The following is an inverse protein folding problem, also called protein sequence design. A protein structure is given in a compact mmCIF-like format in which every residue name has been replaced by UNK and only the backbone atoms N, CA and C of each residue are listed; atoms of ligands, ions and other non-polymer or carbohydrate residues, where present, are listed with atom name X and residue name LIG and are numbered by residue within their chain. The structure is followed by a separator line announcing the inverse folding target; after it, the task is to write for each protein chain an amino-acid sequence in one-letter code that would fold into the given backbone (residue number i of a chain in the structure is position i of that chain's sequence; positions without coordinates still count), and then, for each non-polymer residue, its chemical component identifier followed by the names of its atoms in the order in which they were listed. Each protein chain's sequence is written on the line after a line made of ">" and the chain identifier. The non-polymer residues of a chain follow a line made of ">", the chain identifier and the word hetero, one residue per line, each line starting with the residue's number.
data_IF_992341631896
#
_entry.id   IF_992341631896
#
_cell.length_a   1.000
_cell.length_b   1.000
_cell.length_c   1.000
_cell.angle_alpha   90.00
_cell.angle_beta   90.00
_cell.angle_gamma   90.00
#
_symmetry.space_group_name_H-M   'P 1'
#
loop_
_entity.id
_entity.type
_entity.pdbx_description
1 polymer ?
#
# COMPACT_ATOMS: atom_id res chain seq x y z
N UNK A 1 21.16 47.27 -5.41
CA UNK A 1 21.81 45.78 -6.16
C UNK A 1 21.84 44.42 -5.69
N UNK A 2 20.98 44.44 -4.59
CA UNK A 2 21.76 42.78 -3.99
C UNK A 2 20.36 42.33 -3.24
N UNK A 3 19.45 42.50 -4.18
CA UNK A 3 17.83 41.79 -3.61
C UNK A 3 17.00 40.88 -4.98
N UNK A 4 17.65 40.96 -5.86
CA UNK A 4 17.20 39.57 -6.86
C UNK A 4 17.66 38.59 -6.49
N UNK A 5 18.47 38.02 -6.26
CA UNK A 5 19.32 36.66 -6.32
C UNK A 5 18.88 35.93 -4.97
N UNK A 6 18.52 36.41 -3.75
CA UNK A 6 17.52 35.80 -2.32
C UNK A 6 16.18 35.29 -3.32
N UNK A 7 15.40 36.35 -3.73
CA UNK A 7 14.29 35.74 -4.18
C UNK A 7 14.52 34.78 -5.58
N UNK A 8 15.13 34.51 -6.17
CA UNK A 8 15.27 33.18 -7.35
C UNK A 8 15.69 31.76 -6.18
N UNK A 9 16.54 32.21 -5.07
CA UNK A 9 16.70 31.28 -4.40
C UNK A 9 15.19 30.39 -3.18
N UNK A 10 14.61 31.37 -3.21
CA UNK A 10 13.28 30.93 -2.45
C UNK A 10 12.45 30.22 -3.07
N UNK A 11 12.38 31.00 -4.38
CA UNK A 11 11.64 30.07 -5.19
C UNK A 11 11.86 28.79 -5.96
N UNK A 12 13.14 28.74 -6.05
CA UNK A 12 13.48 27.26 -6.48
C UNK A 12 13.53 26.42 -5.41
N UNK A 13 13.93 26.55 -3.94
CA UNK A 13 13.35 26.05 -2.82
C UNK A 13 11.53 25.68 -3.13
N UNK A 14 11.33 26.34 -2.73
CA UNK A 14 9.47 26.34 -2.84
C UNK A 14 9.43 25.07 -3.52
N UNK A 15 9.73 25.61 -5.25
CA UNK A 15 9.64 24.36 -6.14
C UNK A 15 9.79 23.14 -5.73
N UNK A 16 10.98 23.09 -5.14
CA UNK A 16 11.78 21.64 -5.14
C UNK A 16 10.67 21.27 -3.62
N UNK A 17 10.40 21.98 -2.65
CA UNK A 17 9.72 21.17 -1.94
C UNK A 17 7.84 21.06 -1.92
N UNK A 18 7.33 21.88 -3.34
CA UNK A 18 6.67 21.58 -3.57
C UNK A 18 6.64 20.60 -4.77
N UNK A 19 7.46 20.12 -5.08
CA UNK A 19 7.49 18.57 -5.60
C UNK A 19 7.33 17.43 -4.83
N UNK A 20 8.31 17.67 -3.77
CA UNK A 20 8.65 16.52 -2.59
C UNK A 20 7.23 16.03 -2.29
N UNK A 21 6.37 17.30 -2.00
CA UNK A 21 5.26 17.27 -1.37
C UNK A 21 3.75 17.20 -2.24
N UNK A 22 4.25 16.83 -3.94
CA UNK A 22 2.82 16.59 -4.54
C UNK A 22 3.31 15.24 -4.83
N UNK A 23 3.98 14.13 -4.43
CA UNK A 23 4.10 12.87 -4.83
C UNK A 23 3.55 12.11 -3.73
N UNK A 24 2.05 12.14 -4.45
CA UNK A 24 0.91 11.47 -2.97
C UNK A 24 1.52 9.91 -3.01
N UNK A 25 1.22 9.04 -1.96
CA UNK A 25 1.73 8.31 -1.57
C UNK A 25 0.75 7.09 -1.82
N UNK A 26 1.03 5.94 -2.76
CA UNK A 26 0.08 5.09 -3.41
C UNK A 26 0.02 3.79 -2.73
N UNK A 27 -0.65 3.13 -2.57
CA UNK A 27 -1.54 1.47 -1.94
C UNK A 27 -1.89 1.00 -2.85
N UNK A 28 -1.01 -0.36 -3.44
CA UNK A 28 -1.75 -1.37 -4.38
C UNK A 28 -2.34 -2.15 -3.82
N UNK A 29 -3.74 -2.31 -4.11
CA UNK A 29 -4.36 -3.29 -3.64
C UNK A 29 -4.54 -4.45 -4.57
N UNK A 30 -3.87 -5.77 -4.55
CA UNK A 30 -3.61 -7.15 -4.87
C UNK A 30 -4.16 -8.16 -4.08
N UNK A 31 -3.96 -9.20 -5.15
CA UNK A 31 -4.85 -10.42 -4.46
C UNK A 31 -5.28 -11.47 -5.60
N UNK A 32 -5.62 -12.69 -5.40
CA UNK A 32 -6.21 -13.70 -6.34
C UNK A 32 -8.08 -13.11 -6.69
N UNK A 33 -8.61 -13.71 -7.95
CA UNK A 33 -9.89 -13.42 -8.11
C UNK A 33 -10.43 -14.33 -7.05
N UNK A 34 -11.83 -12.93 -6.52
CA UNK A 34 -12.97 -13.53 -5.93
C UNK A 34 -12.39 -13.55 -4.34
N UNK A 35 -11.29 -13.23 -3.93
CA UNK A 35 -11.21 -12.66 -2.37
C UNK A 35 -11.97 -11.58 -1.94
N UNK A 36 -12.73 -10.82 -2.42
CA UNK A 36 -13.08 -9.40 -2.08
C UNK A 36 -12.70 -8.05 -2.44
N UNK A 37 -11.43 -7.94 -3.18
CA UNK A 37 -10.37 -7.16 -3.51
C UNK A 37 -11.48 -6.00 -4.08
N UNK A 38 -12.36 -5.98 -4.77
CA UNK A 38 -13.43 -4.95 -5.36
C UNK A 38 -14.21 -4.57 -4.56
N UNK A 39 -14.63 -5.47 -3.36
CA UNK A 39 -15.55 -5.33 -3.03
C UNK A 39 -15.28 -4.61 -1.30
N UNK A 40 -13.75 -4.63 -1.10
CA UNK A 40 -12.77 -3.25 0.14
C UNK A 40 -12.49 -2.12 -1.30
N UNK A 41 -11.87 -2.32 -2.39
CA UNK A 41 -12.13 -1.15 -2.80
C UNK A 41 -12.71 -0.57 -3.21
N UNK A 42 -14.21 -0.95 -3.78
CA UNK A 42 -15.65 -0.01 -3.88
C UNK A 42 -15.84 0.75 -2.72
N UNK A 43 -15.73 -0.25 -1.19
CA UNK A 43 -15.78 0.99 0.07
C UNK A 43 -15.02 1.69 0.44
N UNK A 44 -13.80 1.42 0.17
CA UNK A 44 -12.75 2.69 0.24
C UNK A 44 -13.02 3.78 -0.82
N UNK A 45 -13.86 3.56 -1.82
CA UNK A 45 -14.17 4.69 -2.94
C UNK A 45 -15.53 5.49 -2.63
N UNK A 46 -16.57 4.61 -1.98
CA UNK A 46 -17.36 5.09 -1.85
C UNK A 46 -17.29 6.43 -0.15
N UNK A 47 -16.20 5.74 0.71
CA UNK A 47 -15.73 6.68 2.05
C UNK A 47 -15.19 7.46 1.36
N UNK A 48 -14.25 7.31 0.53
CA UNK A 48 -13.54 8.86 0.06
C UNK A 48 -14.43 9.94 -0.43
N UNK A 49 -15.17 9.68 -0.91
CA UNK A 49 -16.33 10.21 -1.79
C UNK A 49 -17.85 11.36 -0.83
N UNK A 50 -17.48 10.15 0.44
CA UNK A 50 -18.47 10.60 1.32
C UNK A 50 -17.81 11.77 1.81
N UNK A 51 -16.03 11.33 2.62
CA UNK A 51 -15.52 12.56 2.72
C UNK A 51 -14.72 13.42 1.93
N UNK A 52 -15.02 13.92 0.23
CA UNK A 52 -14.93 14.28 -0.76
C UNK A 52 -15.69 15.63 -0.18
N UNK A 53 -17.07 15.31 -0.44
CA UNK A 53 -17.92 16.22 0.08
C UNK A 53 -17.24 17.21 1.28
N UNK A 54 -16.73 17.36 2.26
CA UNK A 54 -15.83 17.94 3.35
C UNK A 54 -14.69 18.37 2.72
N UNK A 55 -13.75 17.65 2.03
CA UNK A 55 -12.44 18.70 1.75
C UNK A 55 -12.53 18.80 -0.06
N UNK A 56 -12.07 20.03 -0.13
CA UNK A 56 -12.28 20.58 -1.68
C UNK A 56 -10.73 19.86 -2.26
N UNK A 57 -10.72 18.93 -3.32
CA UNK A 57 -9.96 18.53 -3.95
C UNK A 57 -9.76 17.14 -4.23
N UNK A 58 -10.69 16.51 -3.73
CA UNK A 58 -10.69 15.19 -4.47
C UNK A 58 -11.17 14.87 -5.68
N UNK A 59 -10.27 14.05 -6.33
CA UNK A 59 -10.70 13.88 -7.96
C UNK A 59 -11.14 12.31 -7.61
N UNK A 60 -11.88 11.67 -8.65
CA UNK A 60 -12.40 10.13 -8.65
C UNK A 60 -12.02 9.62 -9.99
N UNK A 61 -10.84 9.41 -10.12
CA UNK A 61 -10.06 8.44 -10.76
C UNK A 61 -10.13 6.69 -11.37
N UNK A 62 -10.37 6.52 -12.48
CA UNK A 62 -10.77 4.95 -12.34
C UNK A 62 -9.81 3.91 -11.65
N UNK A 63 -9.92 2.95 -10.56
CA UNK A 63 -9.17 2.30 -10.12
C UNK A 63 -8.05 3.35 -8.94
N UNK A 64 -8.48 4.27 -8.53
CA UNK A 64 -7.58 5.03 -7.62
C UNK A 64 -8.80 5.68 -6.72
N UNK A 65 -8.54 5.45 -5.13
CA UNK A 65 -9.01 5.64 -4.63
C UNK A 65 -8.36 6.78 -3.81
N UNK A 66 -8.31 7.61 -2.91
CA UNK A 66 -8.28 8.94 -2.36
C UNK A 66 -8.78 9.14 -1.14
N UNK A 67 -8.35 8.72 0.26
CA UNK A 67 -8.75 8.18 1.49
C UNK A 67 -8.04 9.53 2.43
N UNK A 68 -8.92 9.91 3.18
CA UNK A 68 -8.13 10.76 4.10
C UNK A 68 -7.90 9.97 5.52
N UNK A 69 -6.20 10.06 5.67
CA UNK A 69 -5.68 9.64 7.02
C UNK A 69 -6.19 10.48 8.78
N UNK A 70 -7.42 9.97 9.28
CA UNK A 70 -7.47 10.57 10.35
C UNK A 70 -6.45 10.78 11.34
N UNK A 71 -5.82 11.74 12.03
CA UNK A 71 -5.11 12.04 13.07
C UNK A 71 -5.50 12.92 14.15
N UNK A 72 -6.03 12.65 15.08
CA UNK A 72 -6.23 13.19 15.93
C UNK A 72 -5.45 14.24 16.86
N UNK A 73 -4.04 14.03 16.47
CA UNK A 73 -3.15 15.54 16.70
C UNK A 73 -3.86 17.05 15.60
N UNK A 74 -3.98 16.47 14.12
CA UNK A 74 -4.65 17.59 13.49
C UNK A 74 -5.50 18.09 14.16
N UNK A 75 -6.50 17.62 14.57
CA UNK A 75 -7.68 17.84 15.28
C UNK A 75 -7.55 18.80 16.45
N UNK A 76 -6.98 18.16 17.48
CA UNK A 76 -6.31 18.89 18.56
C UNK A 76 -5.69 20.41 18.25
N UNK A 77 -4.77 20.43 17.31
CA UNK A 77 -3.91 21.75 16.71
C UNK A 77 -5.80 22.59 15.84
N UNK A 78 -5.80 22.12 15.10
CA UNK A 78 -7.09 22.95 14.94
C UNK A 78 -8.25 23.78 15.83
N UNK A 79 -8.39 22.82 17.33
CA UNK A 79 -9.14 23.04 18.32
C UNK A 79 -8.20 24.53 18.50
N UNK A 80 -7.22 24.59 18.72
CA UNK A 80 -6.37 25.59 19.10
C UNK A 80 -6.51 26.76 18.24
N UNK A 81 -5.90 26.56 16.86
CA UNK A 81 -5.93 27.64 15.97
C UNK A 81 -7.00 28.20 15.00
N UNK A 82 -7.96 27.31 15.54
CA UNK A 82 -9.36 27.34 14.60
C UNK A 82 -9.38 28.16 13.05
N UNK A 83 -8.44 26.90 12.53
CA UNK A 83 -8.49 27.88 10.85
C UNK A 83 -9.90 27.58 10.12
N UNK A 84 -9.45 28.05 9.10
CA UNK A 84 -11.16 27.84 8.46
C UNK A 84 -11.12 26.74 7.65
N UNK A 85 -10.17 25.66 7.63
CA UNK A 85 -10.29 24.51 6.63
C UNK A 85 -9.46 23.70 7.76
N UNK A 86 -9.26 22.40 7.92
CA UNK A 86 -8.70 21.23 8.38
C UNK A 86 -8.52 20.40 7.20
N UNK A 87 -7.07 20.00 6.71
CA UNK A 87 -6.66 19.07 5.75
C UNK A 87 -6.28 17.80 6.08
N UNK A 88 -6.33 16.58 6.13
CA UNK A 88 -5.82 15.48 6.36
C UNK A 88 -5.01 15.16 5.23
N UNK A 89 -4.05 14.30 5.58
CA UNK A 89 -2.95 13.39 4.89
C UNK A 89 -4.04 12.51 4.18
N UNK A 90 -3.67 12.23 2.99
CA UNK A 90 -4.20 11.70 2.00
C UNK A 90 -3.33 10.47 1.61
N UNK A 91 -3.86 9.07 1.49
CA UNK A 91 -3.65 7.81 1.10
C UNK A 91 -3.97 7.75 -0.63
N UNK A 92 -3.80 7.47 -1.69
CA UNK A 92 -4.14 6.56 -2.56
C UNK A 92 -4.20 4.80 -2.58
N UNK A 93 -5.45 4.76 -2.73
CA UNK A 93 -5.44 3.30 -3.17
C UNK A 93 -6.02 2.80 -4.80
N UNK A 94 -5.07 2.20 -5.37
CA UNK A 94 -4.97 1.89 -6.56
C UNK A 94 -5.68 0.17 -6.45
N UNK A 95 -6.41 -0.20 -7.47
CA UNK A 95 -7.35 -1.33 -7.66
C UNK A 95 -6.46 -1.57 -8.66
N UNK A 96 -5.08 -2.57 -8.18
CA UNK A 96 -5.11 -3.93 -9.44
C UNK A 96 -5.12 -4.87 -9.94
N UNK A 97 -5.59 -5.42 -10.94
CA UNK A 97 -6.36 -6.33 -11.50
C UNK A 97 -5.34 -7.29 -11.13
N UNK A 98 -6.52 -8.76 -10.63
CA UNK A 98 -5.93 -9.68 -10.11
C UNK A 98 -5.05 -10.48 -10.88
N UNK A 99 -3.89 -11.00 -10.45
CA UNK A 99 -3.39 -11.75 -10.41
C UNK A 99 -3.58 -13.17 -10.99
N UNK A 100 -3.15 -13.69 -11.55
CA UNK A 100 -3.63 -15.28 -12.57
C UNK A 100 -1.98 -15.56 -12.40
N UNK A 101 -2.00 -16.80 -12.28
CA UNK A 101 -0.76 -17.57 -12.59
C UNK A 101 0.07 -17.59 -13.93
N UNK A 102 1.43 -17.35 -13.78
CA UNK A 102 1.90 -17.59 -14.98
C UNK A 102 2.08 -16.30 -15.31
N UNK A 103 1.59 -14.97 -14.93
CA UNK A 103 1.77 -13.31 -15.11
C UNK A 103 3.08 -12.88 -15.87
N UNK A 104 4.07 -13.18 -15.16
CA UNK A 104 5.35 -13.38 -15.24
C UNK A 104 5.99 -14.13 -16.48
N UNK A 105 5.45 -14.87 -17.08
CA UNK A 105 5.87 -15.44 -18.32
C UNK A 105 4.87 -15.37 -19.59
N UNK A 106 3.95 -14.29 -19.63
CA UNK A 106 2.40 -13.92 -19.92
C UNK A 106 2.60 -12.84 -20.86
N UNK A 107 2.10 -13.01 -21.86
CA UNK A 107 1.89 -11.71 -22.88
C UNK A 107 0.47 -10.90 -22.42
N UNK A 108 1.08 -9.65 -22.12
CA UNK A 108 -0.55 -8.74 -21.99
C UNK A 108 -0.99 -8.87 -20.69
N UNK A 109 -1.79 -8.94 -19.82
CA UNK A 109 -2.38 -8.77 -18.42
C UNK A 109 -1.31 -8.90 -17.67
N UNK A 110 -0.57 -9.71 -16.94
CA UNK A 110 0.62 -10.38 -16.48
C UNK A 110 1.50 -9.01 -16.31
N UNK A 111 2.09 -8.59 -17.37
CA UNK A 111 2.80 -7.21 -17.86
C UNK A 111 2.06 -6.58 -17.14
N UNK A 112 0.99 -5.61 -17.86
CA UNK A 112 0.45 -4.89 -16.86
C UNK A 112 -0.21 -4.58 -15.65
N UNK A 113 0.01 -5.89 -14.87
CA UNK A 113 -0.11 -6.50 -13.50
C UNK A 113 1.25 -5.75 -12.76
N UNK A 114 2.22 -6.03 -13.46
CA UNK A 114 4.14 -5.97 -12.69
C UNK A 114 3.68 -4.82 -12.79
N UNK A 115 3.73 -3.77 -13.82
CA UNK A 115 3.64 -2.59 -14.49
C UNK A 115 3.10 -2.18 -13.02
N UNK A 116 2.02 -2.01 -12.90
CA UNK A 116 0.84 -1.53 -11.67
C UNK A 116 1.80 -1.14 -10.92
N UNK A 117 1.93 -2.35 -10.38
CA UNK A 117 2.56 -3.01 -9.16
C UNK A 117 3.59 -1.21 -8.86
N UNK A 118 5.17 -1.39 -9.99
CA UNK A 118 5.71 -0.84 -9.91
C UNK A 118 5.65 0.77 -10.04
N UNK A 119 4.44 1.27 -10.02
CA UNK A 119 4.28 2.38 -9.73
C UNK A 119 3.58 3.25 -8.01
N UNK A 120 3.80 1.86 -7.60
CA UNK A 120 2.61 1.98 -6.00
C UNK A 120 3.88 2.03 -5.18
N UNK A 121 3.37 2.43 -3.66
CA UNK A 121 4.91 2.47 -2.68
C UNK A 121 4.85 1.60 -1.63
N UNK A 122 3.07 0.56 -1.63
CA UNK A 122 3.13 -0.87 -0.86
C UNK A 122 2.14 -1.17 -1.67
N UNK A 123 2.19 -2.65 -1.01
CA UNK A 123 1.24 -3.87 -1.41
C UNK A 123 0.10 -4.00 -0.57
N UNK A 124 -0.81 -3.79 -0.54
CA UNK A 124 -2.22 -3.97 0.24
C UNK A 124 -2.55 -5.74 -0.47
N UNK A 125 -2.18 -6.80 0.71
CA UNK A 125 -2.52 -8.20 -0.12
C UNK A 125 -3.84 -8.69 0.66
N UNK A 126 -4.68 -8.61 0.04
CA UNK A 126 -6.29 -9.40 0.33
C UNK A 126 -6.24 -10.97 0.19
N UNK A 127 -5.92 -11.21 0.76
CA UNK A 127 -6.68 -12.88 1.46
C UNK A 127 -7.64 -13.19 1.42
N UNK A 128 -8.40 -14.41 1.12
CA UNK A 128 -9.65 -15.12 1.26
C UNK A 128 -9.69 -15.87 2.35
N UNK A 129 -9.99 -15.70 3.87
CA UNK A 129 -10.46 -16.52 4.77
C UNK A 129 -11.77 -16.71 5.34
N UNK A 130 -12.63 -17.00 4.37
CA UNK A 130 -13.60 -17.25 4.56
C UNK A 130 -14.22 -18.49 3.75
N UNK A 131 -14.99 -19.66 3.84
CA UNK A 131 -15.47 -20.27 3.34
C UNK A 131 -17.29 -19.83 2.53
N UNK A 132 -17.09 -20.02 1.18
CA UNK A 132 -17.98 -19.97 0.79
C UNK A 132 -19.12 -20.75 -0.50
N UNK A 133 -19.18 -22.03 -0.47
CA UNK A 133 -20.01 -22.58 -1.53
C UNK A 133 -20.09 -21.98 -2.87
N UNK A 134 -20.62 -20.97 -2.77
CA UNK A 134 -21.45 -19.68 -4.40
C UNK A 134 -20.31 -19.34 -4.89
N UNK A 135 -18.77 -18.88 -4.22
CA UNK A 135 -17.71 -18.54 -4.97
C UNK A 135 -16.88 -19.57 -5.23
N UNK A 136 -16.71 -19.41 -6.38
CA UNK A 136 -15.57 -20.35 -7.02
C UNK A 136 -14.06 -19.97 -6.76
N UNK A 137 -13.48 -21.04 -6.11
CA UNK A 137 -11.52 -21.07 -5.64
C UNK A 137 -11.09 -21.28 -6.90
N UNK A 138 -10.32 -20.05 -7.55
CA UNK A 138 -9.17 -20.53 -8.23
C UNK A 138 -8.13 -21.90 -8.35
N UNK A 139 -7.88 -22.10 -7.16
CA UNK A 139 -6.60 -23.12 -6.92
C UNK A 139 -7.80 -24.70 -5.75
N UNK A 140 -9.15 -24.72 -5.78
CA UNK A 140 -9.64 -25.31 -5.53
C UNK A 140 -9.81 -26.01 -3.88
N UNK A 141 -9.54 -24.74 -3.09
CA UNK A 141 -9.91 -24.56 -1.57
C UNK A 141 -8.85 -22.97 -0.89
N UNK A 142 -9.73 -23.09 -0.22
CA UNK A 142 -9.68 -22.23 0.27
C UNK A 142 -8.21 -21.98 1.37
N UNK A 143 -7.08 -21.47 1.00
CA UNK A 143 -5.80 -21.46 1.62
C UNK A 143 -4.51 -20.30 1.77
N UNK A 144 -4.99 -18.94 2.18
CA UNK A 144 -4.65 -18.00 2.11
C UNK A 144 -2.62 -17.93 2.18
N UNK A 145 -2.47 -18.73 2.99
CA UNK A 145 -0.97 -18.67 2.99
C UNK A 145 -0.25 -19.48 1.75
N UNK A 146 -0.92 -20.59 0.69
CA UNK A 146 -0.77 -20.97 -0.65
C UNK A 146 -1.22 -19.76 -1.54
N UNK A 147 -2.36 -18.70 -1.23
CA UNK A 147 -2.95 -18.09 -2.14
C UNK A 147 -1.68 -16.49 -2.17
N UNK A 148 -0.99 -16.45 -0.89
CA UNK A 148 -0.20 -15.01 -0.89
C UNK A 148 1.28 -15.74 -1.59
N UNK A 149 1.93 -17.02 -1.12
CA UNK A 149 2.61 -17.73 -1.31
C UNK A 149 2.95 -17.71 -3.39
N UNK A 150 1.50 -17.74 -3.68
CA UNK A 150 1.67 -18.08 -5.13
C UNK A 150 1.77 -16.63 -5.62
N UNK A 151 1.10 -15.49 -5.26
CA UNK A 151 1.28 -13.89 -6.05
C UNK A 151 2.77 -13.69 -5.31
N UNK A 152 3.84 -14.07 -4.36
CA UNK A 152 4.82 -13.58 -4.10
C UNK A 152 5.80 -14.67 -5.04
N UNK A 153 5.77 -15.49 -5.63
CA UNK A 153 6.27 -16.27 -6.81
C UNK A 153 6.73 -15.88 -7.59
N UNK A 154 5.15 -14.96 -8.28
CA UNK A 154 5.66 -14.26 -9.21
C UNK A 154 5.79 -12.69 -9.55
N UNK A 155 5.87 -12.28 -8.29
CA UNK A 155 6.73 -10.97 -7.91
C UNK A 155 8.12 -11.24 -8.12
N UNK A 156 8.59 -12.16 -7.45
CA UNK A 156 10.16 -12.74 -7.77
C UNK A 156 10.26 -13.09 -8.64
N UNK A 157 9.61 -14.08 -9.30
CA UNK A 157 9.83 -14.56 -10.75
C UNK A 157 10.28 -13.00 -11.41
N UNK A 158 9.55 -12.02 -11.35
CA UNK A 158 9.67 -10.89 -12.20
C UNK A 158 10.80 -10.09 -11.87
N UNK A 159 11.39 -10.03 -10.42
CA UNK A 159 12.30 -9.45 -10.05
C UNK A 159 13.52 -10.20 -10.68
N UNK A 160 13.90 -11.27 -10.38
CA UNK A 160 14.76 -12.23 -10.80
C UNK A 160 15.05 -11.56 -12.14
N UNK A 161 13.71 -12.24 -13.81
CA UNK A 161 14.41 -11.42 -14.57
C UNK A 161 14.41 -9.81 -14.78
N UNK A 162 13.96 -9.30 -14.13
CA UNK A 162 14.69 -7.77 -13.96
C UNK A 162 16.36 -8.05 -13.35
N UNK A 163 16.48 -8.52 -12.22
CA UNK A 163 17.53 -8.34 -12.17
C UNK A 163 18.92 -8.60 -13.04
N UNK A 164 18.56 -10.66 -13.64
CA UNK A 164 19.50 -11.06 -14.53
C UNK A 164 19.78 -9.77 -15.45
N UNK A 165 18.94 -8.77 -16.38
CA UNK A 165 19.11 -8.01 -17.33
C UNK A 165 20.10 -6.54 -16.64
N UNK A 166 19.80 -6.54 -15.45
CA UNK A 166 20.41 -5.10 -14.68
C UNK A 166 22.26 -5.58 -14.40
N UNK A 167 22.14 -7.02 -13.62
CA UNK A 167 23.73 -7.41 -13.33
C UNK A 167 24.39 -7.26 -15.06
N UNK A 168 23.49 -7.74 -16.03
CA UNK A 168 24.50 -7.34 -17.28
C UNK A 168 24.95 -6.29 -17.34
N UNK A 169 23.97 -5.02 -17.55
CA UNK A 169 24.59 -4.33 -17.85
C UNK A 169 25.16 -3.18 -16.27
N UNK A 170 25.30 -3.78 -15.60
CA UNK A 170 26.14 -3.82 -14.27
C UNK A 170 27.49 -3.95 -14.25
N UNK A 171 27.64 -5.37 -14.50
CA UNK A 171 29.27 -5.69 -14.95
C UNK A 171 29.79 -4.98 -15.82
N UNK A 172 29.08 -4.64 -16.80
CA UNK A 172 29.96 -4.08 -17.89
C UNK A 172 30.23 -1.99 -17.50
N UNK A 173 29.63 -1.78 -16.84
CA UNK A 173 29.91 -0.54 -15.79
C UNK A 173 30.83 -1.33 -14.52
N UNK A 174 30.61 -1.63 -14.06
CA UNK A 174 31.78 -2.27 -12.96
C UNK A 174 33.64 -2.38 -13.58
N UNK A 175 33.25 -3.08 -14.74
CA UNK A 175 34.67 -3.10 -15.51
C UNK A 175 35.09 -1.57 -16.13
N UNK A 176 34.31 -0.79 -16.04
CA UNK A 176 35.08 0.13 -16.76
C UNK A 176 35.22 1.32 -15.64
N UNK A 177 35.65 0.80 -14.64
CA UNK A 177 35.64 1.41 -13.15
C UNK A 177 34.82 2.59 -12.05
N UNK A 178 34.09 2.05 -12.68
CA UNK A 178 32.60 3.16 -11.80
C UNK A 178 32.07 2.24 -10.58
N UNK A 179 32.56 2.78 -9.48
CA UNK A 179 32.92 2.81 -8.10
C UNK A 179 31.35 2.52 -7.78
N UNK A 180 30.33 3.69 -7.84
CA UNK A 180 28.79 3.34 -7.74
C UNK A 180 28.45 2.41 -8.87
N UNK A 181 28.54 1.42 -10.00
CA UNK A 181 28.46 0.62 -10.96
C UNK A 181 28.55 -0.40 -9.90
N UNK A 182 29.73 -0.65 -9.51
CA UNK A 182 30.44 -1.96 -8.62
C UNK A 182 29.55 -2.40 -7.49
N UNK A 183 29.39 -0.79 -6.45
CA UNK A 183 28.19 -1.54 -5.56
C UNK A 183 27.07 -1.48 -5.94
N UNK A 184 26.74 -0.88 -6.67
CA UNK A 184 25.09 -1.55 -7.15
C UNK A 184 25.17 -3.02 -8.08
N UNK A 185 26.22 -3.28 -8.43
CA UNK A 185 26.49 -4.89 -8.80
C UNK A 185 26.23 -5.65 -7.55
N UNK A 186 27.55 -5.48 -6.75
CA UNK A 186 27.30 -6.22 -5.20
C UNK A 186 25.98 -6.53 -4.38
N UNK A 187 25.25 -5.30 -5.04
CA UNK A 187 23.85 -5.38 -4.10
C UNK A 187 23.16 -6.24 -4.65
N UNK A 188 23.18 -6.32 -6.10
CA UNK A 188 21.97 -6.58 -6.97
C UNK A 188 22.44 -8.20 -7.70
N UNK A 189 23.97 -8.36 -6.92
CA UNK A 189 23.83 -9.91 -7.39
C UNK A 189 23.22 -10.75 -5.68
N UNK A 190 23.60 -9.96 -4.95
CA UNK A 190 22.82 -10.70 -3.51
C UNK A 190 21.52 -10.42 -3.32
N UNK A 191 21.05 -9.01 -4.02
CA UNK A 191 19.50 -9.69 -4.14
C UNK A 191 19.11 -10.84 -5.02
N UNK A 192 19.59 -11.01 -5.48
CA UNK A 192 19.33 -12.20 -6.88
C UNK A 192 19.51 -13.75 -5.94
N UNK A 193 20.52 -13.89 -5.10
CA UNK A 193 21.10 -14.79 -4.60
C UNK A 193 19.37 -15.36 -3.34
N UNK A 194 19.06 -14.19 -2.70
CA UNK A 194 18.21 -14.15 -1.92
C UNK A 194 16.82 -14.58 -2.31
N UNK A 195 16.72 -13.92 -3.76
CA UNK A 195 15.05 -14.36 -4.44
C UNK A 195 15.48 -15.86 -5.12
N UNK A 196 16.44 -16.61 -5.25
CA UNK A 196 17.01 -18.07 -5.75
C UNK A 196 16.45 -18.54 -4.23
N UNK A 197 17.03 -18.40 -3.28
CA UNK A 197 16.37 -19.05 -2.22
C UNK A 197 14.91 -19.21 -1.52
N UNK A 198 14.34 -18.68 -2.71
CA UNK A 198 12.98 -18.18 -2.48
C UNK A 198 12.47 -17.19 -1.31
N UNK A 199 12.91 -16.32 -0.71
CA UNK A 199 12.62 -15.13 0.03
C UNK A 199 12.93 -14.09 -0.65
N UNK A 200 11.78 -13.10 -0.70
CA UNK A 200 11.34 -11.51 -0.85
C UNK A 200 12.30 -10.63 -0.51
N UNK A 201 12.63 -9.77 -1.27
CA UNK A 201 13.85 -8.63 -0.48
C UNK A 201 13.57 -8.32 0.27
N UNK A 202 12.24 -7.46 0.69
CA UNK A 202 12.00 -6.88 1.95
C UNK A 202 12.51 -8.15 3.24
N UNK A 203 12.94 -8.83 3.22
CA UNK A 203 13.17 -9.94 4.43
C UNK A 203 14.69 -10.15 4.22
N UNK A 204 15.53 -9.01 3.57
CA UNK A 204 17.08 -8.91 3.70
C UNK A 204 17.63 -8.49 4.24
N UNK A 205 16.75 -7.52 5.75
CA UNK A 205 17.02 -6.59 6.68
C UNK A 205 18.20 -5.99 6.31
N UNK A 206 17.67 -4.88 5.95
CA UNK A 206 17.65 -3.44 4.97
C UNK A 206 18.55 -2.70 6.32
N UNK A 207 20.47 -3.51 6.56
CA UNK A 207 21.46 -2.82 7.14
C UNK A 207 21.43 -1.42 6.74
N UNK A 208 21.83 -0.21 7.24
CA UNK A 208 21.37 0.99 6.71
C UNK A 208 22.79 1.21 5.39
N UNK A 209 21.73 1.48 5.06
CA UNK A 209 22.30 1.88 3.43
C UNK A 209 21.88 1.15 2.47
N UNK A 210 21.36 0.18 2.55
CA UNK A 210 21.30 -0.60 1.35
C UNK A 210 19.38 -0.44 0.65
N UNK A 211 18.44 0.31 1.83
CA UNK A 211 17.53 0.72 1.18
C UNK A 211 16.94 1.71 0.15
N UNK A 212 17.92 2.54 0.12
CA UNK A 212 18.48 3.33 -0.79
C UNK A 212 18.56 3.04 -2.51
N UNK A 213 19.64 1.61 -2.63
CA UNK A 213 20.37 0.57 -3.82
C UNK A 213 19.26 -0.04 -4.26
N UNK A 214 17.96 -0.74 -3.16
CA UNK A 214 16.89 -1.48 -3.17
C UNK A 214 15.60 -0.84 -4.16
N UNK A 215 16.12 0.71 -3.83
CA UNK A 215 14.76 1.54 -4.20
C UNK A 215 15.19 1.76 -5.72
N UNK A 216 16.28 1.85 -5.56
CA UNK A 216 16.92 2.20 -7.12
C UNK A 216 17.34 1.08 -8.73
N UNK A 217 16.65 -0.16 -7.80
CA UNK A 217 16.49 -1.48 -8.80
C UNK A 217 15.16 -1.24 -8.86
N UNK A 218 14.24 -0.82 -8.43
CA UNK A 218 12.69 -0.94 -8.76
C UNK A 218 12.26 -2.44 -8.27
N UNK A 219 12.75 -3.19 -7.21
CA UNK A 219 12.38 -4.19 -6.88
C UNK A 219 10.99 -4.57 -6.21
N UNK A 220 9.88 -5.43 -7.14
CA UNK A 220 8.73 -5.33 -6.34
C UNK A 220 8.85 -6.14 -5.36
N UNK A 221 9.44 -6.80 -4.90
CA UNK A 221 9.54 -8.01 -3.18
C UNK A 221 10.09 -7.14 -2.27
N UNK A 222 11.08 -5.75 -3.13
CA UNK A 222 11.36 -4.79 -1.94
C UNK A 222 9.94 -4.29 -1.53
N UNK A 223 9.14 -4.02 -1.69
CA UNK A 223 8.00 -3.04 -1.17
C UNK A 223 7.08 -3.75 -0.27
N UNK A 224 6.64 -2.76 1.02
CA UNK A 224 6.31 -3.25 2.18
C UNK A 224 5.07 -3.94 1.81
N UNK A 225 5.01 -4.85 2.33
CA UNK A 225 3.04 -5.56 2.20
C UNK A 225 2.44 -5.45 3.58
N UNK A 226 1.49 -5.40 3.16
CA UNK A 226 -0.02 -5.29 4.06
C UNK A 226 -0.94 -6.56 3.96
N UNK A 227 -1.18 -7.68 4.51
CA UNK A 227 -1.98 -8.34 4.79
C UNK A 227 -3.56 -8.21 5.29
N UNK A 228 -4.73 -8.80 4.22
CA UNK A 228 -5.85 -7.95 4.62
C UNK A 228 -6.57 -9.46 4.54
N UNK A 229 -6.60 -9.64 5.69
CA UNK A 229 -7.72 -11.31 5.81
C UNK A 229 -9.30 -10.85 5.87
N UNK A 230 -9.78 -11.24 4.55
CA UNK A 230 -11.42 -10.86 3.99
C UNK A 230 -11.76 -11.94 5.02
N UNK A 231 -12.75 -12.25 5.87
CA UNK A 231 -13.46 -13.10 6.69
C UNK A 231 -14.95 -12.95 6.35
N UNK A 232 -15.57 -13.53 6.97
CA UNK A 232 -16.90 -13.77 7.36
C UNK A 232 -17.46 -12.70 8.38
N UNK A 233 -19.06 -12.55 8.40
CA UNK A 233 -19.50 -11.26 9.22
C UNK A 233 -19.15 -12.29 10.57
N UNK A 234 -19.04 -13.36 10.70
CA UNK A 234 -18.75 -13.84 12.14
C UNK A 234 -17.54 -13.82 12.83
N UNK A 235 -16.52 -13.66 11.89
CA UNK A 235 -15.25 -13.62 12.55
C UNK A 235 -14.45 -12.53 11.95
N UNK A 236 -15.43 -11.28 11.95
CA UNK A 236 -15.03 -10.13 11.58
C UNK A 236 -14.14 -9.67 13.02
N UNK A 237 -14.38 -9.51 14.08
CA UNK A 237 -14.01 -9.41 15.41
C UNK A 237 -12.72 -9.93 15.89
N UNK A 238 -13.35 -10.97 15.36
CA UNK A 238 -12.00 -12.30 16.67
C UNK A 238 -11.08 -12.76 15.35
N UNK A 239 -11.18 -12.83 13.96
CA UNK A 239 -10.64 -13.72 12.95
C UNK A 239 -11.04 -15.21 12.82
N UNK A 240 -10.15 -16.21 12.40
CA UNK A 240 -10.44 -17.47 12.65
C UNK A 240 -9.07 -18.12 12.57
N UNK A 241 -8.84 -19.61 12.55
CA UNK A 241 -7.97 -20.45 12.34
C UNK A 241 -7.05 -20.29 10.90
N UNK A 242 -7.65 -19.80 9.19
CA UNK A 242 -7.44 -19.02 8.53
C UNK A 242 -6.46 -17.39 8.49
N UNK A 243 -7.18 -16.85 9.67
CA UNK A 243 -6.16 -15.58 9.56
C UNK A 243 -5.34 -15.91 10.82
N UNK A 244 -4.80 -16.82 11.68
CA UNK A 244 -3.76 -17.21 12.81
C UNK A 244 -2.80 -17.92 12.18
N UNK A 245 -2.74 -18.84 10.81
CA UNK A 245 -1.75 -19.10 9.94
C UNK A 245 -1.68 -17.93 8.79
N UNK A 246 -2.24 -16.75 8.24
CA UNK A 246 -1.63 -15.55 7.90
C UNK A 246 -0.80 -14.81 8.58
N UNK A 247 -0.96 -14.49 9.91
CA UNK A 247 -0.97 -13.84 11.04
C UNK A 247 1.03 -14.34 11.31
N UNK A 248 0.92 -15.74 11.32
CA UNK A 248 2.32 -16.26 11.86
C UNK A 248 3.18 -16.32 10.43
N UNK A 249 2.60 -16.48 9.12
CA UNK A 249 3.69 -16.35 7.93
C UNK A 249 3.81 -14.52 7.80
N UNK A 250 3.10 -13.72 8.42
CA UNK A 250 3.22 -12.39 7.98
C UNK A 250 4.45 -11.83 9.36
N UNK A 251 3.78 -12.30 10.26
CA UNK A 251 5.02 -12.15 11.44
C UNK A 251 6.54 -12.66 10.92
N UNK A 252 6.70 -13.93 10.46
CA UNK A 252 7.92 -14.61 10.01
C UNK A 252 8.28 -13.71 8.86
N UNK A 253 7.99 -12.68 8.03
CA UNK A 253 8.27 -11.85 7.42
C UNK A 253 8.67 -10.40 7.72
N UNK A 254 8.11 -9.82 9.10
CA UNK A 254 8.00 -8.86 9.26
C UNK A 254 6.78 -7.47 8.76
N UNK A 255 6.15 -8.38 8.47
CA UNK A 255 4.62 -7.54 7.63
C UNK A 255 3.32 -7.72 8.51
N UNK A 256 2.47 -6.44 8.91
CA UNK A 256 1.55 -6.67 9.87
C UNK A 256 0.24 -7.28 8.64
N UNK A 257 -0.67 -7.58 9.44
CA UNK A 257 -2.08 -8.22 9.22
C UNK A 257 -3.22 -7.16 9.28
N UNK A 258 -4.30 -7.18 8.94
CA UNK A 258 -5.76 -6.59 9.35
C UNK A 258 -6.64 -7.50 8.94
N UNK A 259 -7.58 -8.25 10.21
CA UNK A 259 -8.68 -8.68 9.87
C UNK A 259 -10.09 -8.06 9.29
N UNK A 260 -10.99 -8.15 8.53
CA UNK A 260 -12.17 -7.23 7.91
C UNK A 260 -12.91 -8.71 7.27
N UNK A 261 -14.18 -8.06 7.33
CA UNK A 261 -15.36 -8.37 6.59
C UNK A 261 -15.57 -7.81 5.09
N UNK A 262 -15.25 -7.79 4.09
CA UNK A 262 -15.43 -6.86 3.01
C UNK A 262 -16.63 -6.45 2.86
N UNK A 263 -17.42 -7.47 2.88
CA UNK A 263 -19.26 -7.44 3.22
C UNK A 263 -19.97 -6.20 4.34
N UNK A 264 -18.70 -6.62 5.53
CA UNK A 264 -19.76 -5.43 6.31
C UNK A 264 -19.09 -4.08 6.02
N UNK A 265 -17.86 -3.76 5.45
CA UNK A 265 -17.50 -2.50 5.22
C UNK A 265 -17.80 -1.92 3.89
N UNK A 266 -18.24 -2.93 2.83
CA UNK A 266 -19.50 -2.37 2.17
C UNK A 266 -20.91 -1.76 2.44
N UNK A 267 -21.23 -2.91 3.70
CA UNK A 267 -22.50 -2.40 4.02
C UNK A 267 -22.59 -0.81 4.67
N UNK A 268 -21.39 -1.15 5.75
CA UNK A 268 -21.07 0.40 6.54
C UNK A 268 -21.08 1.37 5.85
N UNK A 269 -20.22 1.71 4.54
CA UNK A 269 -19.88 2.58 3.64
C UNK A 269 -21.15 3.29 2.79
N UNK A 270 -22.33 2.53 2.45
CA UNK A 270 -23.43 2.99 2.19
C UNK A 270 -24.46 3.73 3.13
N UNK A 271 -24.19 3.78 4.51
CA UNK A 271 -24.94 4.41 5.63
C UNK A 271 -24.47 5.94 5.44
N UNK A 272 -25.82 6.87 5.39
CA UNK A 272 -25.09 8.02 5.61
C UNK A 272 -25.06 8.97 6.83
N UNK A 273 -25.35 8.34 7.71
CA UNK A 273 -25.90 8.62 9.33
C UNK A 273 -24.40 8.41 10.00
N UNK A 274 -23.89 8.66 10.74
CA UNK A 274 -22.92 8.22 11.57
C UNK A 274 -23.36 7.54 13.11
N UNK A 275 -24.47 7.90 13.36
CA UNK A 275 -25.22 7.35 14.32
C UNK A 275 -25.48 5.65 14.12
N UNK A 276 -26.13 5.59 12.71
CA UNK A 276 -26.46 4.26 11.90
C UNK A 276 -25.46 3.39 12.17
N UNK A 277 -24.23 4.06 11.53
CA UNK A 277 -22.91 3.33 10.96
C UNK A 277 -22.68 3.11 12.97
N UNK A 278 -22.71 4.12 13.66
CA UNK A 278 -22.44 3.15 15.18
C UNK A 278 -22.93 2.20 15.50
N UNK A 279 -24.70 2.28 15.60
CA UNK A 279 -25.42 1.22 15.69
C UNK A 279 -24.86 0.21 15.48
N UNK A 280 -25.23 -0.02 13.74
CA UNK A 280 -24.60 -1.20 12.74
C UNK A 280 -23.37 -2.07 13.73
N UNK A 281 -22.19 -1.12 13.38
CA UNK A 281 -21.08 -2.04 14.19
C UNK A 281 -21.11 -2.72 15.49
N UNK A 282 -22.06 -1.32 16.52
CA UNK A 282 -22.23 -2.20 18.18
C UNK A 282 -23.58 -3.62 18.28
N UNK A 283 -23.62 -3.53 16.77
CA UNK A 283 -24.82 -4.59 16.96
C UNK A 283 -24.02 -5.37 16.73
N UNK A 284 -23.01 -5.62 15.81
CA UNK A 284 -21.40 -6.82 15.61
C UNK A 284 -20.74 -6.77 15.90
N UNK A 285 -20.47 -6.21 17.57
CA UNK A 285 -19.45 -6.01 17.89
C UNK A 285 -17.96 -5.65 17.76
N UNK A 286 -18.33 -4.79 16.54
CA UNK A 286 -17.20 -3.75 15.86
C UNK A 286 -16.69 -2.69 16.50
N UNK A 287 -15.90 -2.23 16.93
CA UNK A 287 -15.18 -1.27 18.13
C UNK A 287 -14.96 0.04 16.64
N UNK A 288 -14.35 -0.42 15.82
CA UNK A 288 -14.38 0.57 14.40
C UNK A 288 -14.44 -0.04 13.04
N UNK A 289 -14.38 0.58 11.77
CA UNK A 289 -14.71 0.29 10.53
C UNK A 289 -13.40 -0.54 10.30
N UNK A 290 -13.17 -1.81 9.94
CA UNK A 290 -12.04 -2.51 9.35
C UNK A 290 -11.08 -1.97 8.42
N UNK A 291 -11.81 -0.55 7.53
CA UNK A 291 -11.46 0.13 6.50
C UNK A 291 -10.33 1.02 7.52
N UNK A 292 -10.76 1.63 8.36
CA UNK A 292 -9.94 2.77 9.52
C UNK A 292 -8.42 1.92 9.51
N UNK A 293 -8.48 0.66 9.96
CA UNK A 293 -7.69 -0.30 10.32
C UNK A 293 -6.75 -0.29 9.20
N UNK A 294 -7.15 -0.41 7.90
CA UNK A 294 -6.76 -0.90 6.59
C UNK A 294 -5.64 0.48 6.49
N UNK A 295 -6.43 1.62 6.38
CA UNK A 295 -5.94 2.86 6.21
C UNK A 295 -5.23 3.28 6.95
N UNK A 296 -5.19 3.22 8.74
CA UNK A 296 -4.27 3.16 9.09
C UNK A 296 -2.77 2.38 9.23
N UNK A 297 -2.85 0.99 9.32
CA UNK A 297 -1.80 0.51 8.86
C UNK A 297 -0.83 0.27 7.26
N UNK A 298 -2.04 0.75 6.49
CA UNK A 298 -1.50 1.06 4.88
C UNK A 298 -0.27 2.11 5.22
N UNK A 299 -0.76 3.17 6.24
CA UNK A 299 -0.22 4.51 6.26
C UNK A 299 1.44 4.21 7.22
N UNK A 300 1.31 3.64 8.50
CA UNK A 300 2.03 2.82 9.18
C UNK A 300 3.37 2.35 8.07
N UNK A 301 2.69 1.25 7.36
CA UNK A 301 3.73 0.50 6.24
C UNK A 301 4.80 0.89 6.08
N UNK A 302 4.32 2.73 5.41
CA UNK A 302 5.20 3.30 4.51
C UNK A 302 6.67 4.14 5.41
N UNK A 303 5.99 3.79 7.17
CA UNK A 303 7.49 4.23 8.05
C UNK A 303 7.42 6.10 7.66
N UNK A 304 6.52 7.10 7.13
CA UNK A 304 6.38 7.86 7.07
C UNK A 304 5.60 8.90 8.10
N UNK A 305 6.52 9.84 8.90
CA UNK A 305 6.38 10.69 9.91
C UNK A 305 5.74 12.13 9.49
N UNK A 306 3.92 12.33 9.53
CA UNK A 306 3.50 13.18 9.87
C UNK A 306 3.61 14.65 10.58
N UNK A 307 3.71 15.62 9.64
CA UNK A 307 3.96 17.16 10.16
C UNK A 307 2.63 17.30 10.31
N UNK A 308 2.77 18.69 10.73
CA UNK A 308 1.42 19.72 10.79
C UNK A 308 1.96 21.08 10.40
N UNK A 309 1.43 21.95 9.78
CA UNK A 309 0.94 23.33 9.24
C UNK A 309 -0.23 23.51 10.16
N UNK A 310 -0.24 25.18 10.63
CA UNK A 310 -1.77 25.71 11.19
C UNK A 310 -1.32 27.07 11.14
N UNK A 311 -2.63 28.02 10.65
CA UNK A 311 -2.52 29.15 10.42
C UNK A 311 -3.85 29.27 10.40
N UNK A 312 -4.01 31.01 10.26
CA UNK A 312 -5.81 31.23 10.17
C UNK A 312 -6.96 30.40 9.53
N UNK A 313 -6.09 30.48 8.17
CA UNK A 313 -6.57 29.97 6.75
C UNK A 313 -7.30 28.71 6.82
N UNK A 314 -6.03 27.77 6.93
CA UNK A 314 -5.45 25.98 7.36
C UNK A 314 -5.04 25.67 8.22
N UNK A 315 -5.42 24.11 8.68
CA UNK A 315 -4.57 23.17 9.54
C UNK A 315 -4.44 22.14 8.64
N UNK A 316 -3.25 21.90 8.29
CA UNK A 316 -3.01 20.97 7.13
C UNK A 316 -1.98 19.86 7.82
N UNK A 317 -2.52 18.32 7.60
CA UNK A 317 -1.27 17.02 7.65
C UNK A 317 -0.21 16.55 6.38
N UNK A 318 1.01 16.91 6.85
CA UNK A 318 1.69 16.22 5.60
C UNK A 318 2.26 14.88 5.82
#
# INVERSE_FOLDING_TARGET
>A
FFQAEDGIRDVERSRWLGDVYKRQLRAGIVGLPNVGKSTLFNALVVTASAEAENFPFCTIEPNIGKVAVLDERLNRIAEISKPEITVPTQLEFVDIAGLVRGASQGEGLGNQFLANIREVDAIVHVLRCFADNNVAHVEGGVDPVRDAETVETELMLADMESLEKQITLLTKKARGGDKEGIKQLELAEKAFEILEDGQPLRCMGLAEGHGRGLRMLHMLTAKPVLYVCNVDEAAATTGNALTEKVANMAAGQGAETVVISAKIEAEVSQLADEVEKAEFLDVLGVSEPGLVQVIRAGFRLLALITFFTTGPKESHAW
#
